data_IF_477139980615
#
_entry.id   IF_477139980615
#
_cell.length_a   1.000
_cell.length_b   1.000
_cell.length_c   1.000
_cell.angle_alpha   90.00
_cell.angle_beta   90.00
_cell.angle_gamma   90.00
#
_symmetry.space_group_name_H-M   'P 1'
#
loop_
_entity.id
_entity.type
_entity.pdbx_description
1 polymer ?
#
# COMPACT_ATOMS: atom_id res chain seq x y z
N UNK A 1 -6.61 -3.25 -13.68
CA UNK A 1 -6.84 -4.76 -12.46
C UNK A 1 -8.03 -5.48 -12.06
N UNK A 2 -8.54 -6.04 -11.36
CA UNK A 2 -9.51 -6.98 -11.11
C UNK A 2 -9.23 -7.65 -10.36
N UNK A 3 -10.54 -7.83 -8.94
CA UNK A 3 -10.47 -8.77 -7.73
C UNK A 3 -11.65 -9.30 -8.12
N UNK A 4 -10.81 -10.32 -7.40
CA UNK A 4 -12.78 -11.43 -6.81
C UNK A 4 -12.60 -12.09 -5.58
N UNK A 5 -13.81 -11.60 -4.87
CA UNK A 5 -14.26 -11.94 -4.05
C UNK A 5 -14.59 -13.43 -3.75
N UNK A 6 -14.47 -14.31 -2.86
CA UNK A 6 -15.66 -15.36 -2.47
C UNK A 6 -16.59 -15.16 -1.34
N UNK A 7 -17.36 -15.65 -1.52
CA UNK A 7 -18.60 -15.79 -0.49
C UNK A 7 -18.96 -17.05 -0.08
N UNK A 8 -20.25 -17.01 0.61
CA UNK A 8 -20.98 -18.05 0.78
C UNK A 8 -22.77 -17.46 0.73
N UNK A 9 -23.30 -18.36 0.11
CA UNK A 9 -24.58 -18.16 -0.06
C UNK A 9 -25.61 -18.65 0.93
N UNK A 10 -26.62 -18.40 1.03
CA UNK A 10 -27.68 -18.68 2.21
C UNK A 10 -27.76 -19.93 2.41
N UNK A 11 -27.43 -20.78 1.75
CA UNK A 11 -27.20 -22.91 1.87
C UNK A 11 -26.20 -22.93 2.62
N UNK A 12 -24.64 -21.81 2.54
CA UNK A 12 -23.53 -21.94 2.82
C UNK A 12 -22.65 -22.45 1.79
N UNK A 13 -23.11 -22.65 0.37
CA UNK A 13 -22.31 -22.81 -0.88
C UNK A 13 -21.54 -21.66 -1.19
N UNK A 14 -20.23 -22.35 -1.43
CA UNK A 14 -19.22 -21.44 -2.20
C UNK A 14 -19.55 -20.23 -3.09
N UNK A 15 -19.28 -19.25 -3.16
CA UNK A 15 -19.71 -18.35 -4.01
C UNK A 15 -18.38 -17.46 -4.81
N UNK A 16 -18.64 -16.68 -6.01
CA UNK A 16 -18.45 -15.40 -5.96
C UNK A 16 -19.13 -14.20 -5.73
N UNK A 17 -18.63 -13.96 -4.61
CA UNK A 17 -19.81 -12.82 -4.08
C UNK A 17 -19.48 -11.07 -4.89
N UNK A 18 -18.05 -11.24 -5.57
CA UNK A 18 -17.84 -9.55 -6.30
C UNK A 18 -17.10 -10.15 -7.22
N UNK A 19 -17.20 -9.58 -8.77
CA UNK A 19 -16.07 -9.64 -9.63
C UNK A 19 -16.07 -8.37 -10.49
N UNK A 20 -14.93 -7.65 -9.77
CA UNK A 20 -14.89 -6.46 -10.68
C UNK A 20 -13.59 -5.61 -10.70
N UNK A 21 -13.54 -4.13 -10.32
CA UNK A 21 -12.43 -3.60 -10.15
C UNK A 21 -11.71 -3.61 -8.40
N UNK A 22 -10.88 -2.96 -8.11
CA UNK A 22 -10.98 -2.43 -6.83
C UNK A 22 -11.97 -1.91 -6.69
N UNK A 23 -11.84 -1.64 -4.62
CA UNK A 23 -12.79 -0.75 -4.64
C UNK A 23 -13.03 0.58 -4.54
N UNK A 24 -11.63 0.83 -4.45
CA UNK A 24 -11.21 2.28 -4.20
C UNK A 24 -10.01 2.29 -4.71
N UNK A 25 -9.76 3.67 -5.23
CA UNK A 25 -8.29 4.18 -5.66
C UNK A 25 -8.48 5.66 -5.44
N UNK A 26 -7.05 6.11 -4.92
CA UNK A 26 -6.64 7.46 -5.33
C UNK A 26 -5.17 7.78 -5.76
N UNK A 27 -5.50 9.03 -6.30
CA UNK A 27 -3.45 9.38 -6.67
C UNK A 27 -2.90 8.83 -8.14
N UNK A 28 -4.10 8.29 -8.42
CA UNK A 28 -3.67 7.40 -10.17
C UNK A 28 -2.79 8.50 -10.95
N UNK A 29 -2.68 9.65 -11.05
CA UNK A 29 -2.26 10.39 -11.80
C UNK A 29 -0.65 10.81 -11.22
N UNK A 30 -0.75 10.54 -10.23
CA UNK A 30 0.94 10.79 -9.66
C UNK A 30 1.40 9.32 -8.94
N UNK A 31 0.84 8.03 -9.01
CA UNK A 31 1.19 7.05 -8.40
C UNK A 31 -0.03 6.89 -8.47
N UNK A 32 -0.09 6.06 -6.73
CA UNK A 32 -2.02 5.29 -6.96
C UNK A 32 -2.09 4.23 -5.41
N UNK A 33 -3.02 4.18 -4.85
CA UNK A 33 -3.54 3.15 -3.97
C UNK A 33 -4.79 2.60 -4.61
N UNK A 34 -5.06 1.04 -4.59
CA UNK A 34 -6.00 0.43 -5.34
C UNK A 34 -6.43 -0.41 -4.02
N UNK A 35 -7.78 0.11 -3.22
CA UNK A 35 -8.06 -1.00 -2.28
C UNK A 35 -8.51 -2.40 -2.56
N UNK A 36 -8.16 -3.42 -2.62
CA UNK A 36 -8.76 -4.88 -2.84
C UNK A 36 -9.59 -5.04 -1.88
N UNK A 37 -9.10 -5.49 -0.77
CA UNK A 37 -9.23 -6.15 0.69
C UNK A 37 -8.66 -5.69 2.05
N UNK A 38 -9.78 -5.13 2.78
CA UNK A 38 -9.79 -4.61 4.16
C UNK A 38 -10.51 -5.50 5.08
N UNK A 39 -9.71 -5.86 6.31
CA UNK A 39 -9.82 -6.41 7.32
C UNK A 39 -9.77 -5.43 8.62
N UNK A 40 -10.53 -5.50 9.98
CA UNK A 40 -11.34 -4.42 10.85
C UNK A 40 -10.33 -4.87 12.00
N UNK A 41 -9.99 -6.55 12.12
CA UNK A 41 -9.33 -7.28 13.11
C UNK A 41 -10.48 -8.40 14.07
N UNK A 42 -11.41 -8.23 13.92
CA UNK A 42 -12.40 -9.36 14.49
C UNK A 42 -12.94 -10.42 13.50
N UNK A 43 -12.52 -9.64 12.08
CA UNK A 43 -13.50 -10.08 11.04
C UNK A 43 -12.36 -10.90 9.82
N UNK A 44 -11.54 -12.06 10.75
CA UNK A 44 -10.75 -12.86 9.66
C UNK A 44 -11.41 -12.98 8.54
N UNK A 45 -12.98 -14.11 8.81
CA UNK A 45 -13.69 -14.88 8.12
C UNK A 45 -14.94 -13.86 8.17
N UNK A 46 -15.15 -13.09 7.87
CA UNK A 46 -16.99 -12.28 7.90
C UNK A 46 -17.65 -12.84 7.09
N UNK A 47 -18.69 -13.24 7.66
CA UNK A 47 -20.11 -13.42 6.78
C UNK A 47 -20.85 -12.77 6.71
N UNK A 48 -20.44 -11.63 6.73
CA UNK A 48 -21.47 -10.23 6.43
C UNK A 48 -20.92 -9.94 4.80
N UNK A 49 -21.74 -8.68 4.38
CA UNK A 49 -21.28 -8.51 2.86
C UNK A 49 -21.01 -7.31 2.82
N UNK A 50 -20.23 -6.98 3.90
CA UNK A 50 -19.78 -5.55 4.23
C UNK A 50 -18.23 -5.62 3.47
N UNK A 51 -18.00 -4.78 2.47
CA UNK A 51 -16.56 -4.17 1.67
C UNK A 51 -15.90 -3.11 2.21
N UNK A 52 -15.13 -3.74 3.24
CA UNK A 52 -14.28 -2.68 3.97
C UNK A 52 -13.59 -1.96 3.21
N UNK A 53 -12.94 -2.55 1.78
CA UNK A 53 -12.27 -1.79 0.96
C UNK A 53 -13.16 -0.43 0.14
N UNK A 54 -14.24 -0.40 0.69
CA UNK A 54 -15.22 0.67 -0.17
C UNK A 54 -15.09 1.76 1.14
N UNK A 55 -14.21 2.30 2.24
CA UNK A 55 -14.25 2.91 2.58
C UNK A 55 -13.23 4.28 2.09
N UNK A 56 -13.09 5.41 2.96
CA UNK A 56 -11.46 6.12 2.85
C UNK A 56 -10.68 5.63 2.82
N UNK A 57 -9.76 5.76 2.09
CA UNK A 57 -8.22 4.99 1.70
C UNK A 57 -7.03 5.87 3.18
N UNK A 58 -6.90 5.17 3.60
CA UNK A 58 -6.03 5.09 5.14
C UNK A 58 -5.12 4.17 4.70
N UNK A 59 -3.55 4.78 5.10
CA UNK A 59 -2.58 3.93 5.04
C UNK A 59 -2.47 2.70 5.74
N UNK A 60 -2.57 2.97 6.76
CA UNK A 60 -2.65 1.74 8.03
C UNK A 60 -3.95 0.98 7.88
N UNK A 61 -3.42 0.23 8.12
CA UNK A 61 -4.90 -0.89 8.87
C UNK A 61 -5.21 -0.54 10.20
N UNK A 62 -6.84 -0.63 10.43
CA UNK A 62 -6.71 -0.70 12.11
C UNK A 62 -6.17 -1.31 12.88
N UNK A 63 -6.18 -1.36 14.14
CA UNK A 63 -5.29 -2.21 15.13
C UNK A 63 -5.94 -3.80 15.33
N UNK A 64 -5.41 -4.63 14.65
CA UNK A 64 -5.44 -6.22 14.41
C UNK A 64 -6.18 -6.44 13.07
N UNK A 65 -6.13 -5.27 12.25
CA UNK A 65 -6.43 -5.46 10.39
C UNK A 65 -5.53 -5.50 9.87
N UNK A 66 -6.37 -5.65 8.60
CA UNK A 66 -5.03 -6.11 7.61
C UNK A 66 -5.61 -4.93 6.24
N UNK A 67 -4.50 -4.73 5.29
CA UNK A 67 -4.82 -3.82 3.96
C UNK A 67 -4.29 -4.98 2.89
N UNK A 68 -5.06 -5.05 2.04
CA UNK A 68 -4.77 -5.98 0.83
C UNK A 68 -4.71 -5.01 -0.58
N UNK A 69 -3.92 -4.25 -1.03
CA UNK A 69 -3.90 -3.49 -2.02
C UNK A 69 -2.65 -3.41 -3.39
N UNK A 70 -3.23 -3.35 -4.15
CA UNK A 70 -2.14 -2.32 -5.82
C UNK A 70 -1.39 -0.99 -4.95
N UNK A 71 -0.36 -0.68 -4.49
CA UNK A 71 0.24 0.38 -4.99
C UNK A 71 1.31 0.52 -6.47
N UNK A 72 0.78 2.12 -7.05
CA UNK A 72 1.75 2.05 -7.88
C UNK A 72 2.86 3.28 -7.81
N UNK A 73 4.00 3.50 -8.22
CA UNK A 73 4.91 3.95 -8.34
C UNK A 73 5.07 4.99 -9.74
N UNK A 74 4.71 6.28 -9.90
CA UNK A 74 5.45 6.53 -11.01
C UNK A 74 6.72 7.28 -11.69
N UNK A 75 6.91 7.40 -12.32
CA UNK A 75 8.62 7.98 -12.55
C UNK A 75 8.19 9.27 -12.03
N UNK A 76 9.12 9.97 -11.33
CA UNK A 76 9.47 11.30 -11.11
C UNK A 76 10.19 12.08 -12.34
N UNK A 77 9.55 13.08 -12.63
CA UNK A 77 9.88 13.93 -13.38
C UNK A 77 11.67 14.50 -13.44
N UNK A 78 12.57 14.71 -14.39
CA UNK A 78 13.74 15.32 -14.41
C UNK A 78 13.25 16.41 -13.68
N UNK A 79 14.35 17.27 -12.55
CA UNK A 79 14.67 18.85 -12.54
C UNK A 79 13.58 19.27 -11.59
N UNK A 80 12.67 18.35 -10.90
CA UNK A 80 11.61 18.66 -9.88
C UNK A 80 12.16 18.99 -8.55
N UNK A 81 12.62 19.90 -8.37
CA UNK A 81 13.63 20.75 -7.25
C UNK A 81 12.84 20.14 -5.68
N UNK A 82 13.97 19.97 -4.80
CA UNK A 82 13.60 18.88 -3.31
C UNK A 82 12.71 18.97 -2.69
N UNK A 83 12.46 20.91 -2.57
CA UNK A 83 11.42 21.73 -1.67
C UNK A 83 10.11 20.76 -2.23
N UNK A 84 10.06 21.27 -4.25
CA UNK A 84 8.34 20.73 -4.75
C UNK A 84 8.40 19.50 -4.26
N UNK A 85 9.47 18.38 -4.38
CA UNK A 85 9.17 16.95 -3.95
C UNK A 85 8.68 16.75 -2.22
N UNK A 86 9.41 17.44 -1.56
CA UNK A 86 9.10 17.46 0.28
C UNK A 86 7.59 17.73 0.31
N UNK A 87 6.65 18.65 -0.21
CA UNK A 87 5.22 19.45 -0.48
C UNK A 87 4.84 18.32 -1.05
N UNK A 88 4.82 17.51 -2.28
CA UNK A 88 4.34 16.78 -3.42
C UNK A 88 4.19 15.37 -2.22
N UNK A 89 5.14 15.18 -1.34
CA UNK A 89 4.91 13.89 -1.02
C UNK A 89 4.22 14.19 0.37
N UNK A 90 4.01 14.93 1.30
CA UNK A 90 3.41 15.46 2.79
C UNK A 90 2.10 15.58 2.10
N UNK A 91 1.62 16.32 0.89
CA UNK A 91 0.33 16.37 0.52
C UNK A 91 -0.07 14.93 0.60
N UNK A 92 0.63 14.18 -0.65
CA UNK A 92 0.10 12.65 -0.51
C UNK A 92 -0.03 11.90 0.52
N UNK A 93 0.74 12.19 1.23
CA UNK A 93 0.65 11.39 2.75
C UNK A 93 -0.46 11.70 3.63
N UNK A 94 -0.37 12.99 3.32
CA UNK A 94 -1.65 14.07 4.53
C UNK A 94 -3.45 13.25 4.08
N UNK A 95 -3.35 12.99 2.74
CA UNK A 95 -4.44 12.47 2.19
C UNK A 95 -5.09 11.16 2.32
N UNK A 96 -3.72 10.31 2.63
CA UNK A 96 -4.12 9.17 3.06
C UNK A 96 -4.00 9.09 4.31
N UNK A 97 -4.77 9.99 5.85
CA UNK A 97 -3.93 9.70 6.94
C UNK A 97 -2.42 9.38 7.59
N UNK A 98 -1.75 9.72 6.74
CA UNK A 98 -0.67 9.05 7.00
C UNK A 98 0.70 10.29 7.08
N UNK A 99 0.63 11.78 7.48
CA UNK A 99 1.58 12.57 7.49
C UNK A 99 2.20 12.15 8.68
N UNK A 100 1.99 11.95 9.90
CA UNK A 100 2.55 11.56 10.91
C UNK A 100 3.62 10.74 11.16
N UNK A 101 3.36 9.47 10.27
CA UNK A 101 4.11 8.66 9.38
C UNK A 101 5.55 8.83 9.08
N UNK A 102 5.66 10.00 8.62
CA UNK A 102 6.89 10.56 7.63
C UNK A 102 8.07 11.37 8.93
N UNK A 103 8.58 10.69 9.72
CA UNK A 103 8.92 10.43 10.86
C UNK A 103 10.70 11.12 10.69
N UNK A 104 11.16 10.67 9.40
CA UNK A 104 12.90 11.21 8.82
C UNK A 104 12.63 10.90 7.55
N UNK A 105 12.67 12.05 6.98
CA UNK A 105 12.95 12.37 5.27
C UNK A 105 14.09 12.61 4.78
N UNK A 106 15.02 12.43 5.95
CA UNK A 106 16.63 13.05 5.08
C UNK A 106 17.21 12.49 3.54
N UNK A 107 16.74 11.05 3.65
CA UNK A 107 16.85 10.55 2.36
C UNK A 107 16.28 10.39 1.14
N UNK A 108 15.01 10.78 1.26
CA UNK A 108 13.89 10.65 0.27
C UNK A 108 12.45 11.37 0.54
N UNK A 109 12.14 12.35 0.19
CA UNK A 109 10.91 12.81 0.47
C UNK A 109 9.21 11.89 0.85
N UNK A 110 9.19 10.77 0.88
CA UNK A 110 8.65 9.38 0.97
C UNK A 110 8.98 8.97 1.97
N UNK A 111 10.23 8.92 2.11
CA UNK A 111 10.63 8.30 3.83
C UNK A 111 9.32 8.26 4.81
N UNK A 112 8.61 7.06 5.18
CA UNK A 112 7.75 6.85 6.27
C UNK A 112 8.40 5.58 7.11
N UNK A 113 7.75 5.48 8.33
CA UNK A 113 7.61 4.33 8.77
C UNK A 113 6.06 3.88 9.79
N UNK A 114 5.35 2.62 9.25
CA UNK A 114 4.39 2.22 9.63
C UNK A 114 4.43 1.15 11.32
N UNK A 115 3.79 0.75 11.86
CA UNK A 115 4.07 0.00 12.57
C UNK A 115 3.35 -1.40 12.50
N UNK A 116 3.50 -1.49 11.15
CA UNK A 116 2.77 -2.73 10.26
C UNK A 116 3.70 -3.54 10.06
N UNK A 117 3.90 -5.37 9.62
CA UNK A 117 4.34 -5.90 8.84
C UNK A 117 3.81 -6.58 7.35
N UNK A 118 4.57 -5.63 6.56
CA UNK A 118 3.74 -5.81 4.95
C UNK A 118 4.95 -6.76 4.42
N UNK A 119 3.76 -7.40 3.56
CA UNK A 119 4.52 -8.40 2.62
C UNK A 119 4.05 -7.48 1.13
N UNK A 120 5.28 -7.47 0.08
CA UNK A 120 5.09 -6.33 -0.77
C UNK A 120 6.15 -7.40 -1.69
N UNK A 121 5.43 -7.47 -3.03
CA UNK A 121 5.94 -8.13 -4.23
C UNK A 121 5.77 -7.06 -5.38
N UNK A 122 6.87 -6.64 -5.99
CA UNK A 122 7.21 -6.04 -7.24
C UNK A 122 6.62 -6.68 -8.32
N UNK A 123 5.51 -6.44 -9.19
CA UNK A 123 4.81 -7.26 -10.08
C UNK A 123 5.43 -6.51 -11.48
N UNK A 124 5.36 -5.40 -11.54
CA UNK A 124 6.31 -4.47 -13.14
C UNK A 124 7.21 -3.33 -12.56
N UNK A 125 7.61 -3.24 -13.44
CA UNK A 125 8.59 -1.91 -13.37
C UNK A 125 10.05 -2.35 -12.38
N UNK A 126 10.99 -1.24 -12.25
CA UNK A 126 12.41 -1.35 -11.71
C UNK A 126 12.16 -0.27 -10.63
N UNK A 127 12.42 -1.12 -9.49
CA UNK A 127 12.15 0.35 -8.16
C UNK A 127 13.39 -0.09 -6.93
N UNK A 128 13.50 0.80 -6.73
CA UNK A 128 14.83 0.79 -5.41
C UNK A 128 13.94 1.48 -3.98
N UNK A 129 14.49 0.05 -3.12
CA UNK A 129 13.46 0.09 -1.74
C UNK A 129 15.02 0.95 -1.23
N UNK A 130 15.05 1.94 -0.50
CA UNK A 130 15.52 2.85 0.41
C UNK A 130 15.23 2.84 1.65
N UNK A 131 16.03 2.81 2.83
CA UNK A 131 16.35 2.31 3.83
C UNK A 131 16.76 3.20 4.44
N UNK A 132 16.93 3.91 5.62
CA UNK A 132 17.88 4.54 6.54
C UNK A 132 19.21 4.17 6.32
N UNK A 133 19.79 3.14 6.24
CA UNK A 133 21.60 2.79 5.98
C UNK A 133 21.49 1.91 4.54
N UNK A 134 20.76 1.44 4.01
CA UNK A 134 20.73 0.46 3.38
C UNK A 134 19.82 0.68 1.82
N UNK A 135 20.25 0.37 0.43
CA UNK A 135 19.06 0.39 -0.66
C UNK A 135 19.81 -0.48 -1.40
N UNK A 136 18.10 -1.32 -1.99
CA UNK A 136 17.99 -2.61 -2.67
C UNK A 136 17.24 -2.43 -3.51
N UNK A 137 17.59 -2.47 -5.22
CA UNK A 137 17.13 -2.91 -6.28
C UNK A 137 16.45 -3.69 -6.27
N UNK A 138 14.78 -3.88 -6.86
CA UNK A 138 14.10 -4.77 -7.16
C UNK A 138 13.40 -5.52 -8.52
N UNK A 139 13.48 -6.45 -8.74
CA UNK A 139 12.89 -6.95 -10.28
C UNK A 139 11.80 -7.33 -10.09
N UNK A 140 11.04 -7.65 -10.95
CA UNK A 140 9.68 -8.05 -10.68
C UNK A 140 9.30 -9.19 -9.81
N UNK A 141 8.55 -9.72 -9.37
CA UNK A 141 8.40 -10.79 -8.81
C UNK A 141 9.59 -11.07 -6.97
N UNK A 142 10.09 -10.27 -7.29
CA UNK A 142 10.75 -9.87 -5.78
C UNK A 142 10.06 -9.41 -5.07
N UNK A 143 10.22 -10.05 -3.61
CA UNK A 143 9.74 -10.29 -2.07
C UNK A 143 10.11 -9.78 -1.29
N UNK A 144 10.05 -8.48 -0.71
CA UNK A 144 10.01 -7.40 0.51
C UNK A 144 9.14 -7.84 1.35
N UNK A 145 9.82 -8.27 2.72
CA UNK A 145 9.26 -7.88 4.06
C UNK A 145 9.25 -7.23 5.26
N UNK A 146 8.79 -5.43 4.66
CA UNK A 146 8.98 -4.62 5.55
C UNK A 146 8.22 -4.86 6.98
N UNK A 147 9.36 -4.76 8.03
CA UNK A 147 9.23 -4.54 9.46
C UNK A 147 9.27 -3.08 10.44
N UNK A 148 8.27 -2.57 10.04
CA UNK A 148 7.90 -1.44 10.32
C UNK A 148 9.59 -0.34 10.51
N UNK A 149 10.08 -0.36 9.04
CA UNK A 149 11.48 0.40 9.20
C UNK A 149 10.89 1.53 8.48
N UNK A 150 11.63 2.68 8.65
CA UNK A 150 11.88 3.89 7.77
C UNK A 150 11.73 3.79 6.46
N UNK A 151 11.13 3.78 5.03
CA UNK A 151 11.82 3.33 4.01
C UNK A 151 11.04 3.85 3.25
N UNK A 152 11.47 4.12 2.15
CA UNK A 152 10.80 4.92 0.55
C UNK A 152 11.13 4.06 -0.96
N UNK A 153 9.92 3.95 -1.67
CA UNK A 153 9.87 3.12 -2.91
C UNK A 153 10.30 4.20 -4.13
N UNK A 154 11.30 3.93 -4.99
CA UNK A 154 11.65 4.72 -5.69
C UNK A 154 11.45 3.77 -7.54
N UNK A 155 10.58 4.60 -7.98
CA UNK A 155 10.75 4.06 -9.79
C UNK A 155 12.21 4.38 -10.27
N UNK A 156 12.98 3.79 -10.99
CA UNK A 156 13.95 3.86 -11.43
C UNK A 156 13.68 3.65 -12.95
N UNK A 157 12.79 3.41 -13.88
CA UNK A 157 11.94 3.02 -14.70
C UNK A 157 11.27 4.59 -15.35
N UNK A 158 11.15 4.13 -16.76
CA UNK A 158 10.34 5.27 -17.61
C UNK A 158 8.70 4.84 -17.20
N UNK A 159 8.07 4.06 -17.26
CA UNK A 159 6.83 3.38 -16.67
C UNK A 159 6.81 3.27 -15.36
N UNK A 160 5.30 3.40 -15.26
CA UNK A 160 4.53 3.55 -14.02
C UNK A 160 5.19 2.02 -13.02
N UNK A 161 5.47 1.93 -11.84
CA UNK A 161 6.14 0.29 -11.74
C UNK A 161 4.45 0.20 -10.38
N UNK A 162 4.26 -0.87 -10.67
CA UNK A 162 3.14 -1.75 -9.51
C UNK A 162 3.70 -3.05 -8.66
N UNK A 163 3.14 -2.37 -7.58
CA UNK A 163 3.54 -3.54 -6.36
C UNK A 163 2.31 -3.88 -6.02
N UNK A 164 1.99 -4.89 -5.04
CA UNK A 164 1.02 -5.48 -4.38
C UNK A 164 1.78 -6.05 -3.04
N UNK A 165 0.31 -5.68 -1.87
CA UNK A 165 0.67 -5.45 -0.24
C UNK A 165 -0.40 -5.77 0.15
N UNK A 166 0.03 -6.62 1.33
CA UNK A 166 -0.43 -7.27 2.58
C UNK A 166 -0.05 -6.35 3.72
N UNK A 167 -0.71 -5.32 4.31
CA UNK A 167 -0.53 -4.67 5.73
C UNK A 167 -0.70 -5.38 6.31
N UNK A 168 -0.41 -5.59 7.62
CA UNK A 168 -1.02 -6.73 8.98
C UNK A 168 -0.48 -5.57 10.09
N UNK A 169 -1.86 -5.08 10.99
CA UNK A 169 -1.18 -4.41 11.95
C UNK A 169 -2.00 -5.03 13.25
N UNK A 170 -0.76 -5.98 13.99
CA UNK A 170 -0.93 -6.67 15.08
C UNK A 170 -0.91 -5.75 16.36
N UNK A 171 -1.95 -6.74 17.37
CA UNK A 171 -2.21 -5.90 18.44
C UNK A 171 -1.35 -6.47 19.21
N UNK A 172 -0.02 -6.84 19.01
CA UNK A 172 0.51 -7.59 19.99
C UNK A 172 1.91 -6.47 19.96
N UNK A 173 1.98 -5.17 20.25
CA UNK A 173 3.17 -4.60 20.71
C UNK A 173 3.63 -4.96 21.92
N UNK A 174 4.89 -5.48 22.24
CA UNK A 174 5.06 -5.63 23.59
C UNK A 174 6.20 -4.64 23.46
#
# INVERSE_FOLDING_TARGET
MRRIITGHNNKGESIISFDGPPARSIGEDVGGLFELWNTDGDDVISTDEIDRADEDIILSPPNGGTKFRYFQINPIPDGVPDDVMQEIAADAFEKIGAGHHRVDTRKHPAMHKTETIDYIILLKGDVTLILDNDEVNLKPFDVVVQRGTNHAWVNNGDEPALLIAVLILSLIHI
#
